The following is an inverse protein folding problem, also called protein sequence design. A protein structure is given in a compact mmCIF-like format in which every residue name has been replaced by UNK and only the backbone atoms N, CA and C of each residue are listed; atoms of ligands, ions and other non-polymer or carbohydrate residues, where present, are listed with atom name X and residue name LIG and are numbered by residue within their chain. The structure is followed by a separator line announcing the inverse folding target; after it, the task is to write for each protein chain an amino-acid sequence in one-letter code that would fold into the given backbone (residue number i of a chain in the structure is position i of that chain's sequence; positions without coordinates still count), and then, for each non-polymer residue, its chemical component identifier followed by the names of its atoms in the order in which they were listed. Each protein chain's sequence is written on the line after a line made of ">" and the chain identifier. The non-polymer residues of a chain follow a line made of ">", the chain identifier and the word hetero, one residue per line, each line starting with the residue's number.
data_IF_528004670808
#
_entry.id   IF_528004670808
#
_cell.length_a   1.000
_cell.length_b   1.000
_cell.length_c   1.000
_cell.angle_alpha   90.00
_cell.angle_beta   90.00
_cell.angle_gamma   90.00
#
_symmetry.space_group_name_H-M   'P 1'
#
loop_
_entity.id
_entity.type
_entity.pdbx_description
1 polymer ?
#
# COMPACT_ATOMS: atom_id res chain seq x y z
N UNK A 1 -27.71 -32.55 -1.65
CA UNK A 1 -27.65 -31.33 -1.04
C UNK A 1 -27.38 -30.14 -2.22
N UNK A 2 -28.34 -29.09 -1.33
CA UNK A 2 -27.37 -27.48 -2.06
C UNK A 2 -26.04 -27.42 -2.29
N UNK A 3 -25.83 -26.22 -3.14
CA UNK A 3 -24.95 -25.98 -3.17
C UNK A 3 -24.32 -24.52 -2.68
N UNK A 4 -23.92 -24.63 -1.65
CA UNK A 4 -23.42 -23.59 -0.70
C UNK A 4 -22.62 -22.26 -1.46
N UNK A 5 -23.13 -22.28 -2.64
CA UNK A 5 -22.61 -20.90 -3.31
C UNK A 5 -22.38 -19.46 -2.56
N UNK A 6 -23.03 -19.09 -1.61
CA UNK A 6 -22.94 -17.72 -0.90
C UNK A 6 -22.00 -18.50 0.32
N UNK A 7 -22.07 -19.35 0.72
CA UNK A 7 -20.80 -19.28 1.79
C UNK A 7 -19.38 -19.38 1.09
N UNK A 8 -19.38 -20.04 -0.22
CA UNK A 8 -18.20 -20.13 -1.08
C UNK A 8 -17.71 -18.47 -1.33
N UNK A 9 -18.55 -17.65 -1.45
CA UNK A 9 -18.99 -16.34 -2.09
C UNK A 9 -18.25 -15.63 -0.35
N UNK A 10 -18.69 -15.63 0.62
CA UNK A 10 -18.63 -14.81 1.84
C UNK A 10 -16.89 -15.37 2.32
N UNK A 11 -16.81 -16.79 2.22
CA UNK A 11 -15.13 -17.39 2.28
C UNK A 11 -13.95 -16.44 1.28
N UNK A 12 -14.30 -16.30 0.13
CA UNK A 12 -13.26 -15.39 -0.51
C UNK A 12 -13.36 -14.35 -0.43
N UNK A 13 -14.60 -13.57 0.17
CA UNK A 13 -14.47 -11.93 0.52
C UNK A 13 -13.60 -11.85 2.02
N UNK A 14 -13.59 -13.02 2.74
CA UNK A 14 -12.34 -13.27 3.92
C UNK A 14 -11.20 -13.52 3.56
N UNK A 15 -11.21 -14.01 3.08
CA UNK A 15 -9.60 -14.69 2.33
C UNK A 15 -8.76 -13.06 1.81
N UNK A 16 -9.50 -12.35 0.81
CA UNK A 16 -9.10 -11.70 0.35
C UNK A 16 -8.83 -10.26 0.96
N UNK A 17 -9.97 -10.29 1.95
CA UNK A 17 -9.80 -9.21 2.85
C UNK A 17 -8.47 -9.34 4.14
N UNK A 18 -8.52 -10.67 4.21
CA UNK A 18 -7.01 -11.04 5.11
C UNK A 18 -5.77 -11.02 3.89
N UNK A 19 -5.46 -10.95 3.28
CA UNK A 19 -4.48 -10.77 2.29
C UNK A 19 -4.21 -9.32 1.88
N UNK A 20 -5.36 -8.38 1.87
CA UNK A 20 -5.39 -7.30 1.85
C UNK A 20 -4.52 -6.26 3.00
N UNK A 21 -5.42 -6.94 4.34
CA UNK A 21 -4.86 -6.35 5.45
C UNK A 21 -3.29 -6.73 5.37
N UNK A 22 -2.93 -7.73 5.18
CA UNK A 22 -1.61 -8.40 5.58
C UNK A 22 -1.00 -7.88 4.99
N UNK A 23 -0.80 -7.80 3.48
CA UNK A 23 -0.13 -6.50 2.70
C UNK A 23 0.30 -5.44 3.49
N UNK A 24 -1.07 -4.60 4.04
CA UNK A 24 -0.91 -3.35 4.47
C UNK A 24 0.14 -3.43 5.48
N UNK A 25 0.16 -4.50 6.23
CA UNK A 25 0.89 -4.44 7.58
C UNK A 25 2.19 -4.96 7.27
N UNK A 26 2.32 -5.51 6.29
CA UNK A 26 4.09 -5.52 5.27
C UNK A 26 4.44 -4.29 5.38
N UNK A 27 3.36 -3.37 4.54
CA UNK A 27 4.01 -2.22 3.70
C UNK A 27 4.43 -1.17 4.86
N UNK A 28 3.43 -1.08 5.82
CA UNK A 28 3.81 -0.59 7.20
C UNK A 28 5.40 -0.65 7.84
N UNK A 29 5.12 -2.02 8.21
CA UNK A 29 6.29 -2.14 8.92
C UNK A 29 7.70 -2.26 8.10
N UNK A 30 7.57 -2.42 6.52
CA UNK A 30 8.50 -1.45 5.87
C UNK A 30 9.42 -0.26 5.90
N UNK A 31 7.94 0.72 5.75
CA UNK A 31 7.99 2.09 6.03
C UNK A 31 8.79 2.28 7.20
N UNK A 32 8.12 2.02 8.55
CA UNK A 32 8.62 1.70 9.78
C UNK A 32 10.18 1.78 9.88
N UNK A 33 10.68 0.27 9.06
CA UNK A 33 12.17 -0.20 9.07
C UNK A 33 12.90 1.07 8.57
N UNK A 34 12.34 1.37 7.39
CA UNK A 34 13.27 2.03 6.55
C UNK A 34 13.32 3.58 7.30
N UNK A 35 11.85 4.01 7.95
CA UNK A 35 12.28 5.10 8.83
C UNK A 35 13.25 5.28 9.87
N UNK A 36 13.27 4.09 10.40
CA UNK A 36 14.30 3.92 12.29
C UNK A 36 16.01 3.30 11.38
N UNK A 37 15.92 2.92 10.29
CA UNK A 37 17.45 2.56 10.04
C UNK A 37 17.98 3.34 8.74
N UNK A 38 17.35 3.79 7.79
CA UNK A 38 17.36 4.89 6.45
C UNK A 38 17.99 5.80 6.74
N UNK A 39 18.87 6.77 5.86
CA UNK A 39 19.29 7.85 6.08
C UNK A 39 17.92 8.53 5.51
N UNK A 40 18.15 10.00 6.63
CA UNK A 40 17.08 11.24 6.28
C UNK A 40 17.90 11.94 5.33
N UNK A 41 17.54 12.15 4.16
CA UNK A 41 17.62 13.81 3.33
C UNK A 41 16.80 14.42 3.19
N UNK A 42 17.29 15.90 2.94
CA UNK A 42 16.37 16.99 1.66
C UNK A 42 16.29 16.63 0.23
N UNK A 43 14.92 16.35 -0.33
CA UNK A 43 15.35 16.24 -1.73
C UNK A 43 14.61 17.73 -1.89
N UNK A 44 14.18 17.66 -3.47
CA UNK A 44 13.49 19.09 -4.17
C UNK A 44 12.90 18.49 -5.06
N UNK A 45 11.86 18.79 -5.22
CA UNK A 45 10.61 17.77 -6.02
C UNK A 45 11.03 18.83 -7.69
N UNK A 46 11.25 18.36 -8.47
CA UNK A 46 11.82 19.08 -9.76
C UNK A 46 10.63 18.47 -11.02
N UNK A 47 9.79 17.58 -10.53
CA UNK A 47 8.81 17.34 -11.72
C UNK A 47 7.70 16.59 -11.26
N UNK A 48 6.40 16.65 -11.76
CA UNK A 48 5.42 15.68 -11.44
C UNK A 48 5.15 14.91 -12.97
N UNK A 49 4.59 13.86 -12.36
CA UNK A 49 4.47 12.98 -13.62
C UNK A 49 3.27 12.46 -13.32
N UNK A 50 2.22 11.32 -14.48
CA UNK A 50 1.13 11.21 -14.81
C UNK A 50 1.03 9.96 -15.50
N UNK A 51 0.29 9.06 -14.94
CA UNK A 51 0.26 7.96 -15.81
C UNK A 51 -0.51 8.24 -17.28
N UNK A 52 -1.77 9.25 -17.58
CA UNK A 52 -2.60 9.31 -17.99
C UNK A 52 -2.17 11.39 -18.04
N UNK A 53 -2.02 11.53 -19.32
CA UNK A 53 -1.53 12.67 -19.65
C UNK A 53 -2.74 14.14 -18.99
N UNK A 54 -3.78 14.06 -19.44
CA UNK A 54 -4.75 14.39 -19.08
C UNK A 54 -5.72 13.69 -17.73
N UNK A 55 -5.00 13.24 -16.92
CA UNK A 55 -5.96 12.64 -16.29
C UNK A 55 -5.23 12.76 -14.13
N UNK A 56 -5.63 13.02 -13.18
CA UNK A 56 -5.44 12.60 -12.20
C UNK A 56 -5.23 10.92 -11.81
N UNK A 57 -4.48 10.78 -10.47
CA UNK A 57 -4.05 11.53 -9.69
C UNK A 57 -2.52 11.87 -10.59
N UNK A 58 -2.02 12.56 -9.74
CA UNK A 58 -0.24 13.38 -10.13
C UNK A 58 0.65 12.56 -8.92
N UNK A 59 1.71 12.57 -9.38
CA UNK A 59 3.02 11.66 -8.39
C UNK A 59 4.20 12.96 -8.80
N UNK A 60 4.80 12.88 -7.40
CA UNK A 60 6.04 13.72 -7.97
C UNK A 60 7.46 12.70 -8.20
N UNK A 61 8.08 13.88 -8.93
CA UNK A 61 9.28 13.34 -9.24
C UNK A 61 10.94 13.82 -8.30
N UNK A 62 11.42 13.33 -7.27
CA UNK A 62 12.37 14.21 -6.46
C UNK A 62 13.77 13.72 -6.36
N UNK A 63 14.86 14.95 -6.64
CA UNK A 63 16.02 14.77 -6.90
C UNK A 63 16.28 14.68 -5.75
N UNK A 64 17.27 14.05 -4.72
CA UNK A 64 17.82 13.91 -3.90
C UNK A 64 19.33 13.63 -3.86
N UNK A 65 20.07 14.11 -3.26
CA UNK A 65 21.45 13.90 -2.34
C UNK A 65 21.69 12.92 -1.45
N UNK A 66 22.38 11.55 -1.70
CA UNK A 66 22.96 10.44 -1.20
C UNK A 66 24.24 10.63 -0.70
N UNK A 67 24.59 10.30 0.89
CA UNK A 67 26.44 10.46 1.75
C UNK A 67 27.38 10.44 0.91
N UNK A 68 27.49 9.67 -0.76
CA UNK A 68 28.48 9.08 -0.91
C UNK A 68 29.12 10.47 -2.33
N UNK A 69 27.64 11.49 -2.37
CA UNK A 69 27.64 13.18 -2.90
C UNK A 69 27.25 12.74 -4.13
N UNK A 70 26.10 11.12 -4.82
CA UNK A 70 25.85 11.06 -5.97
C UNK A 70 24.40 12.14 -5.74
N UNK A 71 23.99 12.44 -6.89
CA UNK A 71 22.23 12.58 -6.75
C UNK A 71 21.66 11.61 -7.81
N UNK A 72 20.55 11.46 -7.38
CA UNK A 72 19.35 10.05 -7.59
C UNK A 72 18.22 11.03 -7.68
N UNK A 73 17.34 10.34 -8.52
CA UNK A 73 15.50 10.83 -9.00
C UNK A 73 15.09 9.80 -7.89
N UNK A 74 14.13 10.20 -7.48
CA UNK A 74 13.28 9.18 -6.64
C UNK A 74 11.71 9.68 -7.50
N UNK A 75 11.51 8.08 -8.38
CA UNK A 75 9.65 8.41 -8.87
C UNK A 75 8.86 7.81 -8.04
N UNK A 76 7.88 8.46 -7.42
CA UNK A 76 7.02 8.48 -6.80
C UNK A 76 5.29 7.52 -7.40
N UNK A 77 5.66 6.20 -7.01
CA UNK A 77 4.29 5.62 -7.12
C UNK A 77 2.91 6.20 -6.81
N UNK A 78 2.94 6.61 -5.53
CA UNK A 78 1.88 7.07 -5.14
C UNK A 78 1.44 8.89 -5.81
N UNK A 79 0.49 9.03 -6.37
CA UNK A 79 0.04 9.97 -7.02
C UNK A 79 -1.18 10.25 -5.65
N UNK A 80 -1.53 11.90 -5.82
CA UNK A 80 -2.85 12.73 -5.25
C UNK A 80 -3.97 13.66 -6.17
N UNK A 81 -4.69 13.75 -5.78
CA UNK A 81 -5.26 14.57 -6.28
C UNK A 81 -6.40 15.15 -5.49
N UNK A 82 -6.39 16.64 -4.63
CA UNK A 82 -5.29 17.47 -5.17
C UNK A 82 -3.62 16.96 -4.87
N UNK A 83 -2.86 17.49 -6.02
CA UNK A 83 -1.29 17.48 -5.89
C UNK A 83 -0.80 17.28 -4.09
N UNK A 84 -0.12 16.69 -3.49
CA UNK A 84 0.50 17.03 -1.93
C UNK A 84 1.57 17.45 -2.03
N UNK A 85 2.21 18.18 -3.12
CA UNK A 85 3.55 18.62 -3.18
C UNK A 85 3.63 19.34 -4.64
N UNK A 86 4.52 20.45 -4.79
CA UNK A 86 4.73 21.11 -5.78
C UNK A 86 6.39 21.65 -5.92
N UNK A 87 6.37 21.89 -7.58
CA UNK A 87 7.33 21.43 -8.16
C UNK A 87 8.34 22.22 -7.32
N UNK A 88 9.74 22.82 -6.98
CA UNK A 88 10.76 23.28 -6.42
C UNK A 88 10.08 23.04 -4.74
N UNK A 89 9.51 22.21 -3.81
CA UNK A 89 9.24 22.05 -2.75
C UNK A 89 10.32 21.24 -2.27
N UNK A 90 10.63 21.68 -0.82
CA UNK A 90 11.52 20.89 -0.29
C UNK A 90 10.51 19.50 0.66
N UNK A 91 11.67 18.67 0.66
CA UNK A 91 10.86 17.33 0.62
C UNK A 91 11.43 16.50 1.66
N UNK A 92 11.02 16.21 2.92
CA UNK A 92 12.04 15.09 4.06
C UNK A 92 11.64 13.65 3.03
N UNK A 93 12.78 12.86 3.12
CA UNK A 93 12.95 11.54 2.81
C UNK A 93 13.83 10.26 3.52
N UNK A 94 13.72 9.45 3.31
CA UNK A 94 14.21 8.29 4.02
C UNK A 94 14.65 7.16 2.71
N UNK A 95 15.85 7.06 2.78
CA UNK A 95 16.66 6.68 1.62
C UNK A 95 17.40 5.08 2.41
N UNK A 96 17.09 3.48 2.15
CA UNK A 96 18.16 2.53 2.51
C UNK A 96 19.70 2.95 2.12
N UNK A 97 20.55 2.95 2.79
CA UNK A 97 21.87 2.87 2.63
C UNK A 97 22.40 1.46 1.97
N UNK A 98 21.65 0.61 1.83
CA UNK A 98 22.08 -0.59 1.27
C UNK A 98 21.67 -0.51 -0.12
N UNK A 99 20.29 -0.28 -0.62
CA UNK A 99 19.54 0.14 -1.22
C UNK A 99 19.55 1.39 -1.53
N UNK A 100 19.97 2.22 -2.35
CA UNK A 100 19.58 3.68 -2.12
C UNK A 100 18.32 3.70 -3.33
N UNK A 101 17.62 3.20 -4.27
CA UNK A 101 16.67 3.53 -4.81
C UNK A 101 15.74 3.13 -3.84
N UNK A 102 15.50 2.59 -3.09
CA UNK A 102 14.23 2.30 -1.85
C UNK A 102 14.20 4.00 -1.18
N UNK A 103 12.99 4.32 -1.50
CA UNK A 103 13.28 5.75 -1.00
C UNK A 103 11.97 5.79 -0.26
N UNK A 104 11.39 6.20 0.76
CA UNK A 104 10.29 6.65 0.81
C UNK A 104 10.14 8.06 2.00
N UNK A 105 9.08 8.71 1.36
CA UNK A 105 8.69 10.17 1.72
C UNK A 105 8.18 10.43 3.08
N UNK A 106 8.34 11.06 3.84
CA UNK A 106 7.91 11.22 5.15
C UNK A 106 6.25 11.81 5.13
N UNK A 107 5.76 10.64 6.16
CA UNK A 107 3.96 11.30 5.86
C UNK A 107 3.37 10.52 5.05
N UNK A 108 3.92 9.70 4.00
CA UNK A 108 2.89 9.50 2.97
C UNK A 108 2.86 7.83 3.39
N UNK A 109 1.22 7.84 3.39
CA UNK A 109 0.96 6.39 4.10
C UNK A 109 -0.58 6.40 3.70
N UNK A 110 -0.17 6.71 2.02
CA UNK A 110 -1.45 6.07 1.57
C UNK A 110 -2.21 5.06 1.18
N UNK A 111 -1.06 3.78 0.59
CA UNK A 111 -1.04 2.95 0.24
C UNK A 111 -1.69 1.82 1.06
N UNK A 112 -0.85 2.42 2.36
CA UNK A 112 -1.10 1.48 3.52
C UNK A 112 -2.73 1.83 3.82
N UNK A 113 -3.18 2.93 3.76
CA UNK A 113 -4.37 3.36 4.38
C UNK A 113 -5.95 2.81 3.08
N UNK A 114 -5.26 2.48 2.03
CA UNK A 114 -5.97 2.10 0.69
C UNK A 114 -6.00 0.62 1.06
N UNK A 115 -5.01 -0.29 1.05
CA UNK A 115 -4.25 -1.45 1.37
C UNK A 115 -5.69 -1.59 2.69
N UNK A 116 -5.21 -0.87 3.83
CA UNK A 116 -5.84 -1.94 4.99
C UNK A 116 -7.15 -1.44 5.06
N UNK A 117 -7.51 0.11 4.84
CA UNK A 117 -8.98 0.08 4.60
C UNK A 117 -10.17 -0.53 3.40
N UNK A 118 -9.41 -0.56 2.71
CA UNK A 118 -10.12 -1.96 2.01
C UNK A 118 -10.64 -3.47 2.55
N UNK A 119 -9.21 -3.68 3.01
CA UNK A 119 -9.41 -4.99 3.48
C UNK A 119 -10.00 -5.66 4.52
N UNK A 120 -10.35 -3.96 5.32
CA UNK A 120 -10.96 -3.92 6.61
C UNK A 120 -12.53 -3.85 6.44
N UNK A 121 -13.03 -3.12 5.05
CA UNK A 121 -14.39 -3.21 5.09
C UNK A 121 -14.74 -4.61 4.91
N UNK A 122 -13.59 -5.66 3.61
CA UNK A 122 -14.13 -6.90 3.60
C UNK A 122 -14.07 -7.73 4.91
N UNK A 123 -13.26 -7.39 5.72
CA UNK A 123 -13.20 -8.55 6.90
C UNK A 123 -14.82 -7.86 7.99
N UNK A 124 -15.08 -6.50 7.99
CA UNK A 124 -16.14 -6.74 8.47
C UNK A 124 -17.72 -6.96 7.91
N UNK A 125 -17.66 -7.37 6.72
CA UNK A 125 -19.01 -7.58 6.25
C UNK A 125 -18.73 -9.20 6.57
N UNK A 126 -17.24 -10.26 6.48
CA UNK A 126 -17.47 -11.41 6.57
C UNK A 126 -17.39 -12.05 8.05
N UNK A 127 -17.00 -11.25 9.08
CA UNK A 127 -16.70 -11.75 10.09
C UNK A 127 -18.22 -12.55 10.91
N UNK A 128 -18.96 -11.94 10.66
CA UNK A 128 -20.60 -12.48 11.19
C UNK A 128 -20.98 -13.76 10.69
N UNK A 129 -20.42 -13.98 9.46
CA UNK A 129 -21.24 -15.35 8.38
C UNK A 129 -20.01 -16.57 8.34
N UNK A 130 -19.04 -16.25 8.79
CA UNK A 130 -17.75 -16.83 8.39
C UNK A 130 -17.50 -18.40 9.03
N UNK A 131 -18.22 -18.24 10.52
CA UNK A 131 -18.48 -19.43 10.85
C UNK A 131 -19.58 -20.34 10.70
N UNK A 132 -20.94 -19.53 10.04
CA UNK A 132 -21.76 -20.59 9.39
C UNK A 132 -21.32 -21.15 8.00
N UNK A 133 -20.43 -20.06 7.50
CA UNK A 133 -20.11 -20.75 6.20
C UNK A 133 -19.30 -21.75 5.92
N UNK A 134 -18.20 -21.97 6.65
CA UNK A 134 -17.18 -22.84 7.12
C UNK A 134 -17.71 -24.59 7.59
N UNK A 135 -18.78 -24.11 7.92
CA UNK A 135 -19.52 -25.38 8.56
C UNK A 135 -20.54 -25.78 7.39
N UNK A 136 -20.76 -25.03 6.65
CA UNK A 136 -21.61 -25.68 5.42
C UNK A 136 -21.06 -26.25 4.88
N UNK A 137 -19.66 -25.01 3.83
CA UNK A 137 -18.91 -25.91 2.80
C UNK A 137 -17.71 -27.20 3.29
N UNK A 138 -17.48 -27.42 4.60
CA UNK A 138 -16.90 -28.82 6.01
C UNK A 138 -18.27 -29.70 5.33
N UNK A 139 -19.52 -29.35 5.34
CA UNK A 139 -20.47 -30.48 5.30
C UNK A 139 -21.05 -31.07 4.03
N UNK A 140 -20.35 -30.17 3.04
CA UNK A 140 -20.54 -30.16 1.64
C UNK A 140 -19.67 -31.06 0.83
N UNK A 141 -18.10 -31.12 1.74
CA UNK A 141 -16.74 -31.23 1.55
C UNK A 141 -16.64 -32.89 1.46
N UNK A 142 -16.98 -33.26 2.72
CA UNK A 142 -16.54 -34.25 3.66
C UNK A 142 -17.60 -35.49 3.92
N UNK A 143 -18.85 -34.42 4.32
CA UNK A 143 -20.23 -35.52 4.67
C UNK A 143 -21.33 -35.90 3.82
N UNK A 144 -20.67 -35.92 2.57
CA UNK A 144 -21.60 -36.22 1.33
C UNK A 144 -22.64 -37.33 1.46
#
# INVERSE_FOLDING_TARGET
>A
MKFPAGDLFIFAFFLIGTLFVGIAYYIYHSHQQLVKNGIMTKGVVISMHRMNPHEYPVAPSIRYRIQDGRELVFHSSEGRNPPAYQIGEEVTLYYDPKNPEHVELDGDYLMVYVMGGIGSVFLLLSIWEIGSSTVAIWKWAFMR
#
